data_IF_634309018609
#
_entry.id   IF_634309018609
#
_cell.length_a   1.000
_cell.length_b   1.000
_cell.length_c   1.000
_cell.angle_alpha   90.00
_cell.angle_beta   90.00
_cell.angle_gamma   90.00
#
_symmetry.space_group_name_H-M   'P 1'
#
loop_
_entity.id
_entity.type
_entity.pdbx_description
1 polymer ?
#
# COMPACT_ATOMS: atom_id res chain seq x y z
N UNK A 1 -24.36 -1.84 7.92
CA UNK A 1 -23.81 -1.97 6.47
C UNK A 1 -22.54 -2.42 6.25
N UNK A 2 -21.74 -3.56 6.21
CA UNK A 2 -20.52 -4.10 5.81
C UNK A 2 -20.30 -3.55 4.42
N UNK A 3 -18.89 -2.75 4.68
CA UNK A 3 -18.10 -2.36 3.43
C UNK A 3 -17.73 -3.85 2.69
N UNK A 4 -17.62 -3.39 1.29
CA UNK A 4 -16.20 -4.74 1.30
C UNK A 4 -15.19 -4.65 1.68
N UNK A 5 -14.36 -6.16 2.34
CA UNK A 5 -13.44 -6.07 3.50
C UNK A 5 -12.31 -5.90 2.29
N UNK A 6 -12.48 -6.33 1.30
CA UNK A 6 -10.77 -6.46 0.18
C UNK A 6 -11.15 -6.34 -1.31
N UNK A 7 -10.40 -5.50 -2.03
CA UNK A 7 -10.52 -5.98 -3.69
C UNK A 7 -9.47 -6.71 -3.90
N UNK A 8 -10.14 -7.43 -5.09
CA UNK A 8 -9.21 -8.99 -5.36
C UNK A 8 -9.14 -8.69 -7.00
N UNK A 9 -7.71 -8.74 -7.39
CA UNK A 9 -7.55 -8.63 -8.75
C UNK A 9 -7.70 -10.75 -9.11
N UNK A 10 -7.62 -10.67 -10.43
CA UNK A 10 -7.26 -12.56 -11.28
C UNK A 10 -6.61 -12.82 -10.09
N UNK A 11 -5.06 -12.91 -9.73
CA UNK A 11 -4.19 -13.91 -9.23
C UNK A 11 -4.01 -13.10 -7.73
N UNK A 12 -3.97 -11.63 -7.43
CA UNK A 12 -3.48 -10.97 -6.36
C UNK A 12 -4.81 -10.03 -5.24
N UNK A 13 -4.42 -9.78 -4.29
CA UNK A 13 -5.29 -8.89 -3.03
C UNK A 13 -4.78 -7.92 -3.64
N UNK A 14 -5.73 -6.48 -4.26
CA UNK A 14 -4.71 -5.59 -4.08
C UNK A 14 -4.91 -4.55 -2.84
N UNK A 15 -6.61 -4.43 -2.37
CA UNK A 15 -7.16 -3.58 -1.48
C UNK A 15 -7.78 -4.57 -0.50
N UNK A 16 -7.01 -3.89 1.03
CA UNK A 16 -7.92 -4.45 2.19
C UNK A 16 -8.05 -3.79 2.93
N UNK A 17 -9.23 -3.44 3.34
CA UNK A 17 -9.47 -2.44 4.46
C UNK A 17 -9.45 -3.00 6.21
N UNK A 18 -8.73 -2.60 6.46
CA UNK A 18 -8.14 -2.69 8.09
C UNK A 18 -9.70 -2.18 9.04
N UNK A 19 -9.94 -1.39 8.70
CA UNK A 19 -11.05 -0.12 9.01
C UNK A 19 -11.82 0.79 8.39
N UNK A 20 -12.80 1.59 8.65
CA UNK A 20 -12.94 2.81 7.33
C UNK A 20 -11.88 3.60 7.29
N UNK A 21 -10.84 3.96 7.92
CA UNK A 21 -9.71 4.76 8.15
C UNK A 21 -8.73 3.93 7.43
N UNK A 22 -8.15 3.11 7.52
CA UNK A 22 -6.78 1.88 7.30
C UNK A 22 -7.37 1.04 6.10
N UNK A 23 -6.51 1.80 5.19
CA UNK A 23 -6.71 0.72 3.88
C UNK A 23 -5.26 0.43 3.62
N UNK A 24 -5.10 -1.07 3.47
CA UNK A 24 -3.77 -1.77 2.93
C UNK A 24 -3.39 -1.95 1.52
N UNK A 25 -2.92 -1.34 0.48
CA UNK A 25 -2.80 -1.36 -0.75
C UNK A 25 -1.38 -2.11 -0.74
N UNK A 26 -1.82 -3.23 -1.75
CA UNK A 26 -0.48 -4.11 -2.37
C UNK A 26 -0.30 -3.42 -3.76
N UNK A 27 1.16 -2.61 -3.36
CA UNK A 27 1.64 -2.26 -4.61
C UNK A 27 3.51 -3.37 -5.15
N UNK A 28 3.19 -3.68 -6.50
CA UNK A 28 4.63 -4.35 -6.83
C UNK A 28 5.99 -3.16 -6.23
N UNK A 29 7.12 -3.78 -6.22
CA UNK A 29 8.36 -3.41 -5.84
C UNK A 29 8.61 -1.91 -6.91
N UNK A 30 8.11 -2.30 -8.16
CA UNK A 30 8.51 -1.34 -9.06
C UNK A 30 7.17 -0.33 -9.16
N UNK A 31 6.38 -0.78 -8.82
CA UNK A 31 5.70 0.60 -8.59
C UNK A 31 5.93 1.09 -7.14
N UNK A 32 6.02 0.69 -5.96
CA UNK A 32 7.10 1.43 -5.03
C UNK A 32 7.75 2.54 -4.98
N UNK A 33 8.68 1.60 -6.06
CA UNK A 33 10.40 2.42 -6.25
C UNK A 33 9.91 3.49 -7.69
N UNK A 34 9.01 3.28 -8.42
CA UNK A 34 8.53 4.92 -9.22
C UNK A 34 7.81 5.47 -8.16
N UNK A 35 7.07 5.59 -7.36
CA UNK A 35 6.89 6.59 -6.47
C UNK A 35 7.23 7.29 -4.90
N UNK A 36 8.08 6.39 -4.87
CA UNK A 36 8.98 6.34 -3.65
C UNK A 36 8.71 7.61 -3.37
N UNK A 37 9.10 8.78 -3.94
CA UNK A 37 9.09 10.31 -3.27
C UNK A 37 7.99 10.70 -2.70
N UNK A 38 6.60 10.37 -3.80
CA UNK A 38 5.47 10.92 -3.84
C UNK A 38 4.80 10.11 -2.25
N UNK A 39 4.92 8.84 -2.16
CA UNK A 39 4.51 7.71 -1.08
C UNK A 39 5.81 8.18 0.45
N UNK A 40 6.73 8.65 0.50
CA UNK A 40 7.68 8.80 1.19
C UNK A 40 7.10 10.25 2.12
N UNK A 41 6.74 11.27 1.55
CA UNK A 41 5.93 12.48 1.64
C UNK A 41 4.72 13.24 2.18
N UNK A 42 4.02 12.01 2.05
CA UNK A 42 2.75 11.72 2.22
C UNK A 42 2.41 11.16 3.70
N UNK A 43 1.84 12.40 4.69
CA UNK A 43 1.44 12.01 6.04
C UNK A 43 0.14 10.77 6.23
N UNK A 44 -0.63 10.72 5.05
CA UNK A 44 -1.53 9.70 5.15
C UNK A 44 -1.02 8.22 4.99
N UNK A 45 0.78 8.15 4.46
CA UNK A 45 1.01 6.84 3.74
C UNK A 45 2.16 6.18 4.86
N UNK A 46 2.03 5.09 4.79
CA UNK A 46 2.87 4.38 5.72
C UNK A 46 3.17 2.77 5.00
N UNK A 47 4.83 2.99 4.97
CA UNK A 47 5.20 1.64 4.05
C UNK A 47 6.24 1.26 5.22
N UNK A 48 5.99 -0.50 4.92
CA UNK A 48 6.69 -0.88 5.82
C UNK A 48 8.42 -1.32 5.14
N UNK A 49 9.14 -1.24 5.32
CA UNK A 49 10.50 -1.56 4.70
C UNK A 49 10.37 -2.62 4.56
N UNK A 50 10.53 -3.46 3.09
CA UNK A 50 10.69 -4.73 2.38
C UNK A 50 9.52 -5.19 2.32
N UNK A 51 8.21 -4.60 2.05
CA UNK A 51 6.74 -5.63 2.27
C UNK A 51 6.52 -4.33 0.58
N UNK A 52 5.93 -5.40 0.14
CA UNK A 52 4.88 -5.08 -1.14
C UNK A 52 3.81 -3.94 -0.48
N UNK A 53 3.48 -4.22 0.83
CA UNK A 53 1.81 -3.29 1.34
C UNK A 53 1.91 -2.41 1.98
N UNK A 54 1.37 -1.21 1.38
CA UNK A 54 1.41 0.22 1.61
C UNK A 54 0.03 0.26 2.69
N UNK A 55 -0.24 1.06 3.85
CA UNK A 55 -0.99 1.76 4.44
C UNK A 55 -1.72 2.79 4.13
N UNK A 56 -2.44 3.23 4.00
CA UNK A 56 -3.40 4.25 3.47
C UNK A 56 -4.43 4.91 4.43
N UNK A 57 -4.05 5.92 5.34
CA UNK A 57 -4.87 6.68 6.39
C UNK A 57 -5.63 7.39 5.74
N UNK A 58 -7.09 7.18 5.83
CA UNK A 58 -8.26 8.27 5.31
C UNK A 58 -8.52 9.21 5.77
N UNK A 59 -7.92 10.37 6.38
CA UNK A 59 -8.39 11.12 6.82
C UNK A 59 -9.13 12.58 6.54
N UNK A 60 -8.78 12.82 5.47
CA UNK A 60 -9.27 13.67 4.49
C UNK A 60 -10.02 13.23 2.95
N UNK A 61 -10.46 13.92 2.23
CA UNK A 61 -11.23 13.41 1.10
C UNK A 61 -10.07 13.24 -0.22
N UNK A 62 -8.83 14.20 0.18
CA UNK A 62 -7.46 14.43 -0.54
C UNK A 62 -7.43 13.01 -0.47
N UNK A 63 -7.03 12.26 0.48
CA UNK A 63 -6.53 10.72 1.22
C UNK A 63 -7.57 9.72 -0.05
N UNK A 64 -8.58 9.49 -0.15
CA UNK A 64 -9.48 9.16 -0.79
C UNK A 64 -9.20 9.08 -2.36
N UNK A 65 -8.91 10.47 -2.65
CA UNK A 65 -8.62 10.94 -4.31
C UNK A 65 -7.16 9.91 -4.29
N UNK A 66 -6.19 10.21 -3.20
CA UNK A 66 -5.07 9.43 -3.53
C UNK A 66 -5.09 8.56 -3.48
N UNK A 67 -5.78 7.20 -2.43
CA UNK A 67 -6.38 5.34 -2.22
C UNK A 67 -6.64 5.55 -3.88
N UNK A 68 -7.71 6.02 -4.66
CA UNK A 68 -8.20 5.51 -5.90
C UNK A 68 -7.13 5.88 -6.62
N UNK A 69 -6.40 6.67 -6.63
CA UNK A 69 -5.31 6.86 -7.42
C UNK A 69 -3.96 5.92 -7.56
N UNK A 70 -3.56 5.26 -6.55
CA UNK A 70 -2.76 4.17 -5.88
C UNK A 70 -3.54 2.80 -6.18
N UNK A 71 -4.95 2.64 -6.24
CA UNK A 71 -5.24 1.41 -7.15
C UNK A 71 -5.70 1.48 -8.11
N UNK A 72 -5.73 2.28 -9.17
CA UNK A 72 -5.26 2.04 -10.55
C UNK A 72 -4.06 1.91 -10.90
N UNK A 73 -3.26 2.41 -10.18
CA UNK A 73 -1.47 2.16 -10.34
C UNK A 73 -1.74 0.54 -10.09
N UNK A 74 -2.16 0.12 -8.63
CA UNK A 74 -1.51 -1.03 -8.31
C UNK A 74 -2.23 -2.12 -9.67
N UNK A 75 -3.42 -1.87 -9.77
CA UNK A 75 -4.30 -2.71 -10.75
C UNK A 75 -3.49 -3.02 -12.49
N UNK A 76 -2.79 -1.67 -13.02
CA UNK A 76 -1.96 -1.44 -14.02
C UNK A 76 -0.70 -2.28 -14.03
N UNK A 77 -0.67 -2.10 -12.54
CA UNK A 77 1.10 -2.82 -12.58
C UNK A 77 0.64 -4.24 -12.31
N UNK A 78 -0.33 -4.71 -11.93
CA UNK A 78 -0.68 -6.01 -11.43
C UNK A 78 -1.07 -7.06 -12.59
N UNK A 79 -1.80 -6.14 -13.94
CA UNK A 79 -2.21 -6.71 -15.00
C UNK A 79 -0.90 -6.64 -16.03
N UNK A 80 -0.07 -6.23 -16.19
CA UNK A 80 1.38 -6.08 -16.60
C UNK A 80 2.09 -6.90 -15.74
N UNK A 81 1.73 -7.34 -15.01
CA UNK A 81 2.74 -8.88 -14.69
C UNK A 81 3.29 -9.89 -15.36
N UNK A 82 3.99 -10.35 -15.83
CA UNK A 82 4.30 -11.58 -16.67
C UNK A 82 3.47 -12.68 -15.77
N UNK A 83 3.03 -13.79 -16.23
CA UNK A 83 2.49 -14.95 -15.66
C UNK A 83 3.66 -15.66 -15.19
N UNK A 84 3.92 -15.44 -14.06
CA UNK A 84 4.98 -15.74 -13.08
C UNK A 84 4.30 -17.00 -12.25
N UNK A 85 4.90 -18.49 -12.26
CA UNK A 85 4.68 -19.22 -11.66
C UNK A 85 4.67 -19.15 -9.96
N UNK A 86 3.45 -19.20 -9.71
CA UNK A 86 2.89 -19.45 -8.41
C UNK A 86 3.98 -18.62 -7.00
N UNK A 87 3.54 -17.06 -7.25
CA UNK A 87 3.48 -16.57 -5.98
C UNK A 87 2.25 -16.89 -4.85
N UNK A 88 2.32 -17.48 -3.69
CA UNK A 88 1.73 -18.09 -2.55
C UNK A 88 1.51 -16.23 -2.18
N UNK A 89 0.31 -16.34 -1.66
CA UNK A 89 -0.55 -15.58 -0.78
C UNK A 89 0.06 -14.58 0.01
N UNK A 90 1.00 -13.41 -0.56
CA UNK A 90 2.01 -13.07 0.78
C UNK A 90 0.99 -11.78 1.74
N UNK A 91 1.00 -12.70 2.50
CA UNK A 91 -0.04 -12.14 4.06
C UNK A 91 -0.15 -10.98 4.08
N UNK A 92 -0.88 -10.51 4.27
CA UNK A 92 -1.39 -8.78 4.91
C UNK A 92 -0.63 -8.57 5.90
N UNK A 93 -0.09 -7.23 6.24
CA UNK A 93 1.01 -6.42 6.77
C UNK A 93 0.72 -6.05 7.97
N UNK A 94 -0.80 -6.64 8.71
CA UNK A 94 -1.82 -5.65 9.78
C UNK A 94 -1.14 -6.61 11.32
N UNK A 95 -0.05 -7.63 11.54
CA UNK A 95 0.81 -7.40 12.65
C UNK A 95 1.93 -7.18 12.63
N UNK A 96 2.23 -6.52 11.58
CA UNK A 96 4.07 -6.11 11.59
C UNK A 96 3.93 -4.49 11.42
N UNK A 97 3.52 -3.90 12.65
CA UNK A 97 4.18 -2.59 13.38
C UNK A 97 5.82 -2.63 12.85
N UNK A 98 6.64 -1.84 12.46
CA UNK A 98 7.78 -1.38 12.70
C UNK A 98 7.50 0.20 12.75
N UNK A 99 7.77 0.67 13.74
CA UNK A 99 8.21 2.10 13.99
C UNK A 99 9.50 2.26 13.32
N UNK A 100 9.21 3.25 11.96
CA UNK A 100 10.57 4.01 11.40
C UNK A 100 11.26 4.53 12.25
N UNK A 101 12.57 4.69 12.64
CA UNK A 101 13.02 5.31 13.16
C UNK A 101 12.85 7.04 13.12
N UNK A 102 12.67 8.40 13.71
CA UNK A 102 12.90 9.28 13.02
C UNK A 102 13.94 9.51 13.13
N UNK A 103 15.01 9.81 12.07
CA UNK A 103 16.30 10.55 11.75
C UNK A 103 16.65 11.64 13.34
N UNK A 104 17.66 10.76 14.19
CA UNK A 104 17.84 11.72 15.16
C UNK A 104 19.12 12.91 14.05
N UNK A 105 18.39 14.38 13.74
CA UNK A 105 18.80 15.24 13.65
C UNK A 105 20.06 15.21 14.30
N UNK A 106 21.66 14.74 13.96
CA UNK A 106 22.80 15.57 14.71
C UNK A 106 22.78 16.72 13.58
N UNK A 107 22.54 17.70 14.89
CA UNK A 107 23.53 19.18 14.57
C UNK A 107 24.50 19.14 15.38
N UNK A 108 25.62 19.89 15.18
CA UNK A 108 26.70 19.35 15.63
C UNK A 108 26.81 20.70 16.27
#
# INVERSE_FOLDING_TARGET
MRYGQALRGPRDEIVHFHSSRDVALHLTHRAIQRFHYDLAGSSAIQLLPGSCWVTVHLDCAGDVDLLLSLVSVALEAHQNRPPSTLSAPAGCNVHRVTVLPRDAVTDR
#
